data_IF_246874006134
#
_entry.id   IF_246874006134
#
_cell.length_a   1.000
_cell.length_b   1.000
_cell.length_c   1.000
_cell.angle_alpha   90.00
_cell.angle_beta   90.00
_cell.angle_gamma   90.00
#
_symmetry.space_group_name_H-M   'P 1'
#
loop_
_entity.id
_entity.type
_entity.pdbx_description
1 polymer ?
#
# COMPACT_ATOMS: atom_id res chain seq x y z
N UNK A 1 30.79 -10.47 -20.49
CA UNK A 1 31.30 -8.93 -20.20
C UNK A 1 31.01 -8.68 -18.92
N UNK A 2 31.94 -9.18 -17.05
CA UNK A 2 31.20 -8.64 -16.50
C UNK A 2 30.77 -7.20 -16.59
N UNK A 3 29.14 -6.74 -16.19
CA UNK A 3 28.93 -5.38 -15.90
C UNK A 3 29.53 -4.30 -15.41
N UNK A 4 29.37 -3.46 -15.09
CA UNK A 4 30.17 -2.46 -13.66
C UNK A 4 29.69 -2.34 -13.02
N UNK A 5 30.76 -2.91 -11.76
CA UNK A 5 30.73 -3.55 -11.05
C UNK A 5 30.75 -2.22 -9.51
N UNK A 6 29.54 -1.51 -9.64
CA UNK A 6 29.55 -0.81 -9.06
C UNK A 6 29.80 -1.17 -7.10
N UNK A 7 30.01 -0.22 -6.68
CA UNK A 7 29.63 -1.04 -4.51
C UNK A 7 28.41 -0.71 -4.43
N UNK A 8 27.93 -1.96 -3.40
CA UNK A 8 26.95 -2.15 -3.16
C UNK A 8 26.74 -0.83 -2.85
N UNK A 9 27.37 0.00 -2.06
CA UNK A 9 26.44 0.98 -1.33
C UNK A 9 26.04 2.23 -1.85
N UNK A 10 27.07 2.17 -3.04
CA UNK A 10 26.66 3.40 -4.12
C UNK A 10 25.43 3.00 -4.90
N UNK A 11 25.13 1.70 -5.04
CA UNK A 11 24.14 1.22 -5.64
C UNK A 11 23.09 1.23 -4.72
N UNK A 12 22.94 1.64 -3.57
CA UNK A 12 21.79 1.61 -2.85
C UNK A 12 21.34 2.98 -2.35
N UNK A 13 22.55 4.04 -2.29
CA UNK A 13 22.67 5.24 -2.41
C UNK A 13 21.64 5.83 -4.08
N UNK A 14 22.34 5.80 -5.12
CA UNK A 14 21.62 5.91 -6.40
C UNK A 14 19.51 4.96 -6.21
N UNK A 15 19.67 4.62 -5.79
CA UNK A 15 18.42 3.51 -5.11
C UNK A 15 17.68 4.87 -4.36
N UNK A 16 18.15 5.26 -3.60
CA UNK A 16 17.80 5.75 -2.76
C UNK A 16 17.30 7.48 -3.29
N UNK A 17 18.14 7.79 -3.67
CA UNK A 17 17.87 9.22 -4.34
C UNK A 17 16.79 8.89 -5.70
N UNK A 18 16.67 8.06 -6.30
CA UNK A 18 15.67 7.54 -7.84
C UNK A 18 14.25 7.50 -6.46
N UNK A 19 14.11 7.09 -5.28
CA UNK A 19 13.11 6.86 -4.60
C UNK A 19 12.51 8.69 -4.29
N UNK A 20 13.48 9.36 -3.91
CA UNK A 20 13.06 10.68 -3.35
C UNK A 20 12.65 11.61 -4.71
N UNK A 21 13.63 11.15 -5.68
CA UNK A 21 12.98 11.89 -7.27
C UNK A 21 11.72 11.90 -7.45
N UNK A 22 11.31 10.25 -7.96
CA UNK A 22 10.11 9.66 -8.00
C UNK A 22 8.75 10.21 -6.87
N UNK A 23 8.68 10.04 -5.51
CA UNK A 23 8.03 10.63 -3.94
C UNK A 23 7.90 12.42 -4.68
N UNK A 24 9.04 12.99 -5.52
CA UNK A 24 8.73 14.54 -5.76
C UNK A 24 8.06 14.26 -7.08
N UNK A 25 7.54 13.51 -7.60
CA UNK A 25 6.77 13.48 -8.85
C UNK A 25 7.57 13.42 -10.23
N UNK A 26 8.73 13.05 -10.31
CA UNK A 26 9.70 13.15 -11.40
C UNK A 26 9.17 11.94 -12.12
N UNK A 27 9.39 11.97 -13.17
CA UNK A 27 8.47 10.47 -14.15
C UNK A 27 9.87 9.65 -14.39
N UNK A 28 9.50 8.48 -15.02
CA UNK A 28 10.94 7.16 -14.36
C UNK A 28 11.90 7.69 -15.92
N UNK A 29 11.47 8.31 -17.33
CA UNK A 29 12.77 8.86 -17.58
C UNK A 29 13.41 9.75 -17.41
N UNK A 30 13.35 10.28 -16.47
CA UNK A 30 13.85 11.64 -15.77
C UNK A 30 14.90 10.96 -14.87
N UNK A 31 14.37 10.05 -13.95
CA UNK A 31 14.89 9.39 -13.25
C UNK A 31 15.93 8.71 -13.86
N UNK A 32 15.86 7.76 -14.74
CA UNK A 32 17.21 7.25 -15.67
C UNK A 32 17.74 7.89 -15.75
N UNK A 33 17.74 9.46 -16.85
CA UNK A 33 18.68 10.14 -17.31
C UNK A 33 19.31 11.01 -16.21
N UNK A 34 18.52 11.55 -15.08
CA UNK A 34 19.64 11.93 -13.94
C UNK A 34 20.17 10.93 -13.25
N UNK A 35 19.92 9.74 -12.74
CA UNK A 35 21.19 8.79 -12.47
C UNK A 35 21.76 7.93 -12.86
N UNK A 36 21.44 7.95 -14.36
CA UNK A 36 22.31 6.81 -15.22
C UNK A 36 22.19 5.35 -15.05
N UNK A 37 20.63 5.24 -15.05
CA UNK A 37 19.79 3.94 -15.11
C UNK A 37 19.78 3.76 -16.67
N UNK A 38 19.93 2.18 -17.05
CA UNK A 38 19.83 1.90 -18.62
C UNK A 38 18.91 1.87 -18.90
N UNK A 39 17.60 1.64 -17.98
CA UNK A 39 16.20 2.15 -18.52
C UNK A 39 15.26 2.21 -17.50
N UNK A 40 13.97 2.26 -18.05
CA UNK A 40 13.11 2.88 -16.64
C UNK A 40 12.92 1.22 -15.83
N UNK A 41 12.79 0.11 -16.16
CA UNK A 41 12.78 -0.90 -15.70
C UNK A 41 13.50 -1.29 -14.65
N UNK A 42 14.74 -0.88 -14.84
CA UNK A 42 16.29 -0.90 -14.33
C UNK A 42 15.98 0.00 -12.56
N UNK A 43 15.63 1.28 -13.46
CA UNK A 43 15.24 2.45 -12.05
C UNK A 43 13.84 1.63 -11.28
N UNK A 44 12.90 1.29 -11.65
CA UNK A 44 12.15 0.64 -11.18
C UNK A 44 12.17 -0.31 -10.26
N UNK A 45 12.96 -1.61 -10.78
CA UNK A 45 13.18 -2.76 -9.79
C UNK A 45 14.50 -2.12 -9.10
N UNK A 46 15.02 -1.14 -9.28
CA UNK A 46 15.98 -0.47 -8.30
C UNK A 46 15.54 0.04 -6.66
N UNK A 47 14.61 1.03 -6.96
CA UNK A 47 13.33 1.57 -6.50
C UNK A 47 12.75 0.52 -5.64
N UNK A 48 12.00 -0.36 -5.91
CA UNK A 48 11.25 -1.50 -5.63
C UNK A 48 11.94 -2.23 -4.69
N UNK A 49 13.43 -2.72 -4.87
CA UNK A 49 13.88 -3.58 -4.21
C UNK A 49 14.38 -2.86 -2.59
N UNK A 50 14.40 -1.30 -2.81
CA UNK A 50 15.26 -0.12 -1.94
C UNK A 50 13.88 -0.52 -0.87
N UNK A 51 12.21 0.17 -1.29
CA UNK A 51 11.15 -0.10 -1.10
C UNK A 51 10.92 -1.32 0.41
N UNK A 52 11.53 -2.67 -0.44
CA UNK A 52 11.11 -3.79 -0.10
C UNK A 52 12.33 -3.84 1.09
N UNK A 53 13.73 -3.08 1.06
CA UNK A 53 14.54 -3.50 2.14
C UNK A 53 14.12 -2.42 3.11
N UNK A 54 13.41 -1.33 3.17
CA UNK A 54 12.62 -0.49 4.03
C UNK A 54 11.76 -0.95 4.86
N UNK A 55 11.06 -2.00 3.81
CA UNK A 55 9.41 -2.51 4.00
C UNK A 55 10.09 -3.55 4.95
N UNK A 56 9.95 -2.90 6.71
CA UNK A 56 10.06 -3.73 8.10
C UNK A 56 8.45 -3.65 7.85
N UNK A 57 8.20 -4.66 8.46
CA UNK A 57 6.74 -4.55 9.76
C UNK A 57 6.30 -2.98 9.98
N UNK A 58 5.04 -2.59 9.59
CA UNK A 58 4.68 -1.39 10.17
C UNK A 58 5.00 -1.38 11.55
N UNK A 59 6.02 -0.90 11.64
CA UNK A 59 6.90 0.00 12.96
C UNK A 59 6.20 0.98 13.21
N UNK A 60 6.07 2.52 13.94
CA UNK A 60 5.42 3.04 14.23
C UNK A 60 6.03 4.67 13.27
N UNK A 61 7.63 4.05 12.93
CA UNK A 61 8.14 4.70 11.95
C UNK A 61 7.91 5.47 10.59
N UNK A 62 6.64 4.02 10.06
CA UNK A 62 5.96 4.35 8.78
C UNK A 62 4.84 5.51 8.68
N UNK A 63 4.01 5.31 9.80
CA UNK A 63 2.80 6.21 9.75
C UNK A 63 3.52 7.93 10.50
N UNK A 64 4.80 8.03 11.31
CA UNK A 64 5.40 8.88 11.66
C UNK A 64 6.16 9.42 10.21
N UNK A 65 6.59 8.79 8.84
CA UNK A 65 7.14 9.27 7.57
C UNK A 65 6.04 9.93 7.09
N UNK A 66 4.81 9.42 6.79
CA UNK A 66 4.06 9.78 6.24
C UNK A 66 2.68 10.93 6.84
N UNK A 67 2.84 10.95 8.28
CA UNK A 67 2.66 12.14 8.96
C UNK A 67 3.56 13.47 8.54
N UNK A 68 4.59 13.13 8.82
CA UNK A 68 5.82 13.73 8.72
C UNK A 68 5.96 14.48 7.09
N UNK A 69 6.39 14.25 6.00
CA UNK A 69 5.55 14.34 4.46
C UNK A 69 4.12 15.00 4.29
N UNK A 70 2.96 14.79 4.77
CA UNK A 70 2.04 15.66 4.97
C UNK A 70 2.26 17.20 5.97
N UNK A 71 2.54 16.96 6.71
CA UNK A 71 2.91 18.05 7.71
C UNK A 71 4.03 19.27 6.78
N UNK A 72 4.88 18.95 6.16
CA UNK A 72 5.95 19.61 5.36
C UNK A 72 5.31 20.07 4.00
N UNK A 73 4.52 19.62 3.90
CA UNK A 73 4.15 19.88 2.53
C UNK A 73 2.99 20.77 3.01
N UNK A 74 2.06 21.03 4.11
CA UNK A 74 0.98 21.80 4.38
C UNK A 74 1.82 22.93 5.12
N UNK A 75 3.03 22.78 5.60
CA UNK A 75 4.17 23.94 5.63
C UNK A 75 4.07 24.75 4.91
N UNK A 76 4.72 24.14 3.75
CA UNK A 76 5.09 24.94 2.36
C UNK A 76 3.66 25.71 1.54
N UNK A 77 2.72 25.08 1.70
CA UNK A 77 1.08 25.60 1.19
C UNK A 77 0.99 27.02 2.18
N UNK A 78 1.09 26.57 3.27
CA UNK A 78 0.44 27.99 4.36
C UNK A 78 1.77 29.18 3.73
N UNK A 79 3.44 28.93 3.78
CA UNK A 79 4.23 30.17 3.04
C UNK A 79 3.26 31.09 2.01
N UNK A 80 2.98 29.94 0.68
CA UNK A 80 2.60 30.22 -0.58
C UNK A 80 1.70 31.34 -0.37
N UNK A 81 0.87 30.45 0.72
CA UNK A 81 -0.58 31.33 0.86
C UNK A 81 -0.71 32.54 1.45
N UNK A 82 0.34 32.49 2.34
CA UNK A 82 0.58 34.06 2.82
C UNK A 82 1.05 35.24 1.78
N UNK A 83 1.95 34.61 1.09
CA UNK A 83 2.29 35.26 -0.05
C UNK A 83 1.18 35.87 -1.63
N UNK A 84 0.51 34.89 -1.72
CA UNK A 84 -0.88 35.41 -2.14
C UNK A 84 -1.70 36.32 -1.69
N UNK A 85 -1.87 36.07 -0.39
CA UNK A 85 -2.44 36.87 0.45
C UNK A 85 -1.96 38.30 0.83
N UNK A 86 -0.64 38.30 0.57
CA UNK A 86 -0.29 39.75 0.64
C UNK A 86 -0.07 40.25 -0.88
N UNK A 87 -0.58 39.46 -1.69
CA UNK A 87 -0.61 40.29 -2.81
C UNK A 87 -1.67 40.93 -3.75
N UNK A 88 -2.78 40.13 -3.02
CA UNK A 88 -4.01 40.30 -3.20
C UNK A 88 -4.26 39.75 -3.93
N UNK A 89 -3.99 38.03 -4.57
CA UNK A 89 -4.50 36.94 -5.59
C UNK A 89 -5.05 35.70 -5.20
N UNK A 90 -5.90 36.43 -5.05
CA UNK A 90 -7.65 35.49 -4.50
C UNK A 90 -7.46 33.96 -4.64
N UNK A 91 -7.75 34.15 -6.62
CA UNK A 91 -7.67 32.52 -6.90
C UNK A 91 -6.61 31.87 -6.50
N UNK A 92 -5.50 32.50 -6.43
CA UNK A 92 -4.20 31.35 -5.79
C UNK A 92 -4.67 31.38 -4.45
N UNK A 93 -4.99 32.25 -3.38
CA UNK A 93 -5.77 32.10 -2.11
C UNK A 93 -6.57 30.68 -1.98
N UNK A 94 -7.69 30.99 -2.47
CA UNK A 94 -8.77 29.76 -2.93
C UNK A 94 -8.18 28.28 -2.89
N UNK A 95 -7.37 28.23 -3.92
CA UNK A 95 -6.36 26.99 -4.72
C UNK A 95 -6.02 26.24 -3.38
N UNK A 96 -5.21 27.09 -3.12
CA UNK A 96 -3.89 26.47 -1.80
C UNK A 96 -4.54 26.56 -0.37
N UNK A 97 -5.92 27.16 -0.08
CA UNK A 97 -6.85 26.90 0.92
C UNK A 97 -7.47 25.47 1.01
N UNK A 98 -8.23 25.12 -0.20
CA UNK A 98 -8.81 23.98 -0.26
C UNK A 98 -7.56 22.67 -0.38
N UNK A 99 -6.48 22.84 -0.44
CA UNK A 99 -5.33 21.73 -0.61
C UNK A 99 -4.96 21.99 0.88
N UNK A 100 -4.60 23.09 1.56
CA UNK A 100 -4.35 22.74 3.15
C UNK A 100 -5.78 22.34 4.03
N UNK A 101 -7.31 22.62 3.81
CA UNK A 101 -7.90 22.48 4.49
C UNK A 101 -7.57 20.24 4.16
N UNK A 102 -7.89 19.83 3.10
CA UNK A 102 -7.51 18.45 2.24
C UNK A 102 -6.14 17.63 3.60
N UNK A 103 -5.49 18.79 3.28
CA UNK A 103 -3.91 17.87 4.14
C UNK A 103 -3.99 17.83 5.63
N UNK A 104 -5.13 18.80 6.35
CA UNK A 104 -5.65 18.95 7.94
C UNK A 104 -6.41 17.81 7.62
N UNK A 105 -7.25 17.38 7.13
CA UNK A 105 -8.29 16.41 7.42
C UNK A 105 -7.28 14.98 7.34
N UNK A 106 -6.74 14.77 6.51
CA UNK A 106 -5.88 13.84 6.66
C UNK A 106 -4.72 13.52 7.48
N UNK A 107 -4.24 15.13 8.35
CA UNK A 107 -3.65 14.79 9.42
C UNK A 107 -5.15 14.56 10.72
N UNK A 108 -5.97 14.66 11.07
CA UNK A 108 -6.91 14.63 12.27
C UNK A 108 -6.88 13.09 12.01
N UNK A 109 -7.50 12.49 10.38
CA UNK A 109 -7.40 11.20 10.24
C UNK A 109 -6.47 10.22 11.13
N UNK A 110 -5.02 10.72 10.81
CA UNK A 110 -3.78 10.22 10.58
C UNK A 110 -3.60 10.32 12.46
N UNK A 111 -3.98 11.09 13.75
CA UNK A 111 -3.96 11.39 14.90
C UNK A 111 -5.02 11.60 15.38
N UNK A 112 -5.89 10.51 14.39
CA UNK A 112 -7.45 9.85 15.76
C UNK A 112 -8.00 10.94 15.96
N UNK A 113 -8.05 12.15 15.61
CA UNK A 113 -9.24 13.33 16.06
C UNK A 113 -10.27 12.72 15.26
N UNK A 114 -10.36 12.20 14.36
CA UNK A 114 -11.77 11.65 13.66
C UNK A 114 -12.00 10.59 14.07
N UNK A 115 -13.23 10.86 14.68
CA UNK A 115 -13.96 9.53 15.52
C UNK A 115 -14.60 8.97 14.56
N UNK A 116 -13.88 7.88 14.24
CA UNK A 116 -14.49 6.55 13.64
C UNK A 116 -15.43 5.65 14.13
N UNK A 117 -16.60 5.97 12.68
CA UNK A 117 -17.69 4.97 13.35
C UNK A 117 -17.58 3.69 13.75
N UNK A 118 -18.06 3.30 15.25
CA UNK A 118 -17.56 1.90 15.84
C UNK A 118 -18.21 0.71 15.01
N UNK A 119 -16.83 0.07 14.63
CA UNK A 119 -17.05 -0.91 14.25
C UNK A 119 -17.22 -2.11 14.91
N UNK A 120 -18.70 -2.44 15.08
CA UNK A 120 -18.40 -3.55 16.32
C UNK A 120 -18.66 -4.85 15.28
N UNK A 121 -17.67 -5.52 15.83
CA UNK A 121 -17.51 -7.02 14.63
C UNK A 121 -17.89 -8.37 15.91
N UNK A 122 -19.52 -8.64 15.74
CA UNK A 122 -19.53 -10.07 16.28
C UNK A 122 -19.21 -11.43 15.80
N UNK A 123 -18.38 -11.78 16.13
CA UNK A 123 -18.29 -13.17 15.75
C UNK A 123 -18.71 -14.18 16.04
N UNK A 124 -20.13 -14.51 15.47
CA UNK A 124 -21.00 -15.52 16.08
C UNK A 124 -19.96 -16.88 16.05
N UNK A 125 -19.53 -17.07 14.80
CA UNK A 125 -18.50 -18.64 14.66
C UNK A 125 -17.81 -18.89 15.71
N UNK A 126 -17.97 -20.24 16.64
CA UNK A 126 -17.46 -20.56 17.35
C UNK A 126 -16.43 -21.84 16.29
N UNK A 127 -15.63 -22.17 16.92
CA UNK A 127 -14.27 -23.60 16.61
C UNK A 127 -15.60 -24.80 16.57
N UNK A 128 -16.16 -24.67 17.60
CA UNK A 128 -17.39 -25.48 17.64
C UNK A 128 -18.30 -25.60 16.77
N UNK A 129 -18.93 -24.94 16.14
CA UNK A 129 -19.97 -24.73 14.98
C UNK A 129 -18.97 -24.59 13.66
N UNK A 130 -17.86 -24.11 13.50
CA UNK A 130 -17.45 -24.56 12.45
C UNK A 130 -17.20 -26.61 12.51
N UNK A 131 -16.61 -26.96 13.45
CA UNK A 131 -16.24 -28.24 13.34
C UNK A 131 -17.45 -29.14 13.21
N UNK A 132 -19.19 -28.51 13.49
CA UNK A 132 -20.26 -29.61 13.29
C UNK A 132 -20.39 -29.11 11.78
N UNK A 133 -20.32 -27.89 11.43
CA UNK A 133 -20.91 -27.70 9.84
C UNK A 133 -19.90 -28.46 8.73
N UNK A 134 -18.40 -28.57 9.08
CA UNK A 134 -17.66 -29.14 8.49
C UNK A 134 -17.87 -30.31 8.23
N UNK A 135 -17.92 -31.05 9.73
CA UNK A 135 -18.62 -32.65 9.63
C UNK A 135 -19.88 -33.07 8.66
N UNK A 136 -20.75 -32.39 8.74
CA UNK A 136 -22.20 -32.56 8.17
C UNK A 136 -21.93 -32.36 6.97
N UNK A 137 -20.79 -31.45 6.00
CA UNK A 137 -20.41 -31.10 4.72
C UNK A 137 -19.81 -32.37 4.33
N UNK A 138 -18.56 -33.29 5.16
CA UNK A 138 -18.53 -34.28 4.84
C UNK A 138 -18.77 -35.94 4.77
N UNK A 139 -20.01 -35.67 5.61
CA UNK A 139 -21.32 -36.86 5.77
C UNK A 139 -22.25 -36.65 4.23
N UNK A 140 -22.37 -35.39 3.96
CA UNK A 140 -23.37 -35.63 2.84
C UNK A 140 -22.81 -35.65 1.80
N UNK A 141 -21.00 -35.43 1.34
CA UNK A 141 -20.18 -35.77 0.32
C UNK A 141 -19.89 -37.33 0.02
N UNK A 142 -20.25 -38.13 1.41
CA UNK A 142 -19.83 -39.64 1.02
C UNK A 142 -20.70 -39.92 0.60
N UNK A 143 -21.82 -39.46 1.26
CA UNK A 143 -23.45 -40.42 1.07
C UNK A 143 -23.59 -39.99 -0.39
N UNK A 144 -23.27 -38.97 -0.84
CA UNK A 144 -23.44 -38.86 -2.39
C UNK A 144 -22.46 -39.44 -3.47
N UNK A 145 -21.46 -40.01 -2.98
CA UNK A 145 -20.24 -40.92 -3.64
C UNK A 145 -20.95 -42.29 -3.65
N UNK A 146 -21.90 -42.64 -2.43
CA UNK A 146 -22.08 -44.22 -2.39
C UNK A 146 -22.79 -44.63 -3.97
N UNK A 147 -21.86 -44.91 -5.08
CA UNK A 147 -22.43 -45.89 -6.00
C UNK A 147 -22.93 -47.19 -5.82
N UNK A 148 -24.30 -47.33 -6.09
CA UNK A 148 -24.87 -49.12 -6.11
C UNK A 148 -24.20 -49.97 -6.96
N UNK A 149 -23.63 -50.43 -6.51
CA UNK A 149 -23.11 -51.42 -6.92
C UNK A 149 -24.23 -52.56 -7.39
N UNK A 150 -24.54 -52.51 -8.89
CA UNK A 150 -25.28 -53.59 -9.00
C UNK A 150 -25.85 -54.78 -8.60
N UNK A 151 -26.53 -55.06 -7.82
CA UNK A 151 -26.57 -56.49 -7.89
C UNK A 151 -26.90 -57.77 -8.79
N UNK A 152 -25.96 -58.34 -8.16
CA UNK A 152 -25.91 -59.43 -9.39
C UNK A 152 -27.12 -60.00 -9.64
N UNK A 153 -26.77 -60.22 -11.03
CA UNK A 153 -28.02 -61.17 -11.41
C UNK A 153 -28.15 -63.06 -11.23
N UNK A 154 -28.49 -63.23 -10.34
CA UNK A 154 -28.97 -64.64 -10.39
C UNK A 154 -29.41 -65.24 -11.91
N UNK A 155 -28.42 -65.77 -12.00
CA UNK A 155 -28.83 -66.60 -13.98
C UNK A 155 -29.24 -67.92 -13.12
N UNK A 156 -30.74 -68.16 -13.26
CA UNK A 156 -31.48 -70.05 -13.05
C UNK A 156 -30.96 -70.33 -14.36
N UNK A 157 -30.50 -72.17 -14.03
CA UNK A 157 -30.43 -72.66 -14.93
C UNK A 157 -29.88 -72.61 -16.10
#
# INVERSE_FOLDING_TARGET
MPGPVMPRYASRERAAEAFQLRASRHSWREVCDRLGYRSVGAAQSAVNRHVERLRREPKTTSFEAHKFAIQTRTRALTQRFTAAYRAGDDDTLVTLNREIIRNEAELAKLDGLYEPETVNINVTQTPAAIIADTRERLLAAVDAEVVEVPATKEIEQ
#
